data_IF_928967455183
#
_entry.id   IF_928967455183
#
_cell.length_a   1.000
_cell.length_b   1.000
_cell.length_c   1.000
_cell.angle_alpha   90.00
_cell.angle_beta   90.00
_cell.angle_gamma   90.00
#
_symmetry.space_group_name_H-M   'P 1'
#
loop_
_entity.id
_entity.type
_entity.pdbx_description
1 polymer ?
#
# COMPACT_ATOMS: atom_id res chain seq x y z
N UNK A 1 7.28 -13.99 -31.17
CA UNK A 1 8.59 -13.77 -30.05
C UNK A 1 7.65 -13.15 -29.25
N UNK A 2 7.68 -14.04 -28.21
CA UNK A 2 7.04 -13.93 -26.34
C UNK A 2 8.33 -13.23 -25.95
N UNK A 3 7.48 -11.94 -25.71
CA UNK A 3 8.27 -10.95 -24.92
C UNK A 3 8.11 -12.09 -23.72
N UNK A 4 9.16 -11.95 -22.53
CA UNK A 4 9.54 -12.56 -21.21
C UNK A 4 8.47 -11.43 -20.81
N UNK A 5 7.91 -11.76 -19.54
CA UNK A 5 7.04 -11.08 -19.00
C UNK A 5 8.16 -10.03 -18.25
N UNK A 6 8.10 -8.71 -18.69
CA UNK A 6 8.72 -7.32 -17.73
C UNK A 6 8.61 -7.77 -16.38
N UNK A 7 9.95 -8.35 -15.33
CA UNK A 7 9.67 -8.50 -14.16
C UNK A 7 9.49 -7.00 -13.42
N UNK A 8 9.48 -6.17 -13.91
CA UNK A 8 9.50 -4.87 -13.24
C UNK A 8 8.38 -3.63 -13.55
N UNK A 9 7.37 -4.67 -14.59
CA UNK A 9 6.05 -4.10 -15.08
C UNK A 9 5.22 -3.99 -13.57
N UNK A 10 4.55 -2.92 -12.93
CA UNK A 10 4.41 -2.26 -12.23
C UNK A 10 2.45 -2.77 -12.06
N UNK A 11 2.48 -2.79 -11.03
CA UNK A 11 1.27 -3.79 -10.95
C UNK A 11 -0.47 -3.05 -11.57
N UNK A 12 -0.57 -3.74 -12.62
CA UNK A 12 -1.93 -3.08 -12.75
C UNK A 12 -2.97 -2.81 -12.35
N UNK A 13 -4.38 -2.44 -12.65
CA UNK A 13 -5.43 -2.37 -11.91
C UNK A 13 -6.05 -3.84 -11.86
N UNK A 14 -5.52 -4.73 -12.75
CA UNK A 14 -6.04 -6.60 -12.30
C UNK A 14 -5.01 -6.78 -11.39
N UNK A 15 -3.67 -6.81 -11.31
CA UNK A 15 -3.02 -7.74 -10.58
C UNK A 15 -2.75 -7.37 -9.08
N UNK A 16 -3.26 -6.13 -8.70
CA UNK A 16 -3.70 -6.36 -7.04
C UNK A 16 -3.92 -7.57 -6.25
N UNK A 17 -5.76 -7.53 -6.99
CA UNK A 17 -5.66 -9.17 -5.93
C UNK A 17 -4.96 -10.23 -5.66
N UNK A 18 -4.07 -10.09 -6.80
CA UNK A 18 -3.13 -11.20 -6.43
C UNK A 18 -1.75 -10.76 -4.95
N UNK A 19 -1.89 -9.71 -4.91
CA UNK A 19 -0.95 -9.19 -3.49
C UNK A 19 -1.23 -10.04 -2.92
N UNK A 20 -0.19 -10.42 -1.63
CA UNK A 20 -0.33 -11.63 -0.54
C UNK A 20 -0.29 -10.26 0.75
N UNK A 21 -1.51 -9.91 1.24
CA UNK A 21 -1.88 -9.13 2.48
C UNK A 21 -1.13 -9.71 3.45
N UNK A 22 -0.44 -8.87 4.56
CA UNK A 22 0.51 -9.32 5.87
C UNK A 22 -1.09 -9.09 6.72
N UNK A 23 -1.24 -10.05 7.18
CA UNK A 23 -2.26 -10.25 8.06
C UNK A 23 -2.22 -11.14 9.17
N UNK A 24 -2.72 -11.45 10.22
CA UNK A 24 -2.91 -11.83 11.53
C UNK A 24 -2.56 -12.11 12.47
N UNK A 25 -0.92 -11.23 12.25
CA UNK A 25 0.11 -10.74 13.22
C UNK A 25 0.62 -9.33 13.46
N UNK A 26 1.09 -9.20 14.23
CA UNK A 26 1.58 -7.90 14.08
C UNK A 26 3.42 -7.79 13.16
N UNK A 27 3.88 -7.04 12.42
CA UNK A 27 4.70 -6.76 11.72
C UNK A 27 5.88 -7.29 12.94
N UNK A 28 7.16 -7.22 12.46
CA UNK A 28 8.09 -7.58 12.81
C UNK A 28 9.19 -7.15 11.64
N UNK A 29 10.67 -7.02 12.32
CA UNK A 29 11.73 -6.55 11.34
C UNK A 29 11.85 -7.59 10.31
N UNK A 30 12.41 -9.05 10.77
CA UNK A 30 11.98 -9.89 10.19
C UNK A 30 11.68 -9.60 8.73
N UNK A 31 9.75 -9.71 9.25
CA UNK A 31 8.92 -9.46 8.44
C UNK A 31 9.13 -8.52 7.07
N UNK A 32 9.40 -7.56 7.37
CA UNK A 32 9.91 -6.76 6.59
C UNK A 32 11.02 -6.60 6.12
N UNK A 33 11.99 -7.58 6.22
CA UNK A 33 13.19 -7.86 5.72
C UNK A 33 13.11 -9.03 4.45
N UNK A 34 11.91 -9.66 4.91
CA UNK A 34 11.34 -11.24 4.18
C UNK A 34 10.40 -10.09 3.27
N UNK A 35 10.44 -9.14 2.90
CA UNK A 35 9.42 -8.07 2.19
C UNK A 35 7.78 -9.07 2.10
N UNK A 36 7.03 -9.19 3.62
CA UNK A 36 6.02 -9.90 3.82
C UNK A 36 5.42 -8.88 4.15
N UNK A 37 5.74 -7.96 4.73
CA UNK A 37 5.02 -6.43 5.33
C UNK A 37 6.12 -5.67 5.17
N UNK A 38 5.15 -4.14 5.04
CA UNK A 38 5.52 -2.95 4.54
C UNK A 38 6.48 -2.41 5.82
N UNK A 39 5.62 -2.40 6.56
CA UNK A 39 6.25 -1.55 8.02
C UNK A 39 6.63 -2.82 9.53
N UNK A 40 7.26 -2.54 10.16
CA UNK A 40 7.18 -2.66 11.68
C UNK A 40 7.62 -1.63 12.43
N UNK A 41 6.62 -0.95 13.11
CA UNK A 41 6.87 -0.20 14.43
C UNK A 41 7.35 -0.56 15.86
N UNK A 42 9.09 -0.55 15.80
CA UNK A 42 9.39 -0.98 17.23
C UNK A 42 9.82 -0.07 18.47
N UNK A 43 9.62 1.31 18.24
CA UNK A 43 9.39 2.29 19.35
C UNK A 43 8.15 2.36 19.68
N UNK A 44 6.62 1.84 19.20
CA UNK A 44 5.52 2.19 19.58
C UNK A 44 5.53 0.60 20.52
N UNK A 45 3.73 1.00 21.40
CA UNK A 45 3.88 -0.42 21.98
C UNK A 45 2.16 -0.70 22.02
N UNK A 46 1.69 -1.83 22.62
CA UNK A 46 0.51 -2.16 22.23
C UNK A 46 -0.45 -2.37 20.69
N UNK A 47 0.53 -2.92 20.09
CA UNK A 47 -0.21 -3.29 18.51
C UNK A 47 -0.93 -3.98 18.32
N UNK A 48 -1.95 -3.89 17.75
CA UNK A 48 -2.98 -4.47 17.18
C UNK A 48 -3.57 -4.23 15.98
N UNK A 49 -3.96 -5.83 15.64
CA UNK A 49 -4.30 -5.85 14.36
C UNK A 49 -5.68 -4.84 13.92
N UNK A 50 -5.63 -4.00 13.03
CA UNK A 50 -7.23 -3.97 12.09
C UNK A 50 -7.63 -4.57 11.38
N UNK A 51 -9.04 -4.96 11.80
CA UNK A 51 -10.22 -5.69 11.36
C UNK A 51 -10.99 -4.94 10.11
N UNK A 52 -9.85 -5.37 8.89
CA UNK A 52 -10.27 -4.31 7.40
C UNK A 52 -10.12 -6.22 6.67
N UNK A 53 -10.97 -5.88 5.65
CA UNK A 53 -10.29 -6.50 4.43
C UNK A 53 -9.73 -5.86 3.40
N UNK A 54 -8.37 -7.16 3.41
CA UNK A 54 -7.10 -7.03 2.80
C UNK A 54 -6.76 -7.74 1.64
N UNK A 55 -6.32 -7.70 0.23
CA UNK A 55 -5.99 -6.27 0.20
C UNK A 55 -6.80 -5.44 -0.24
N UNK A 56 -6.86 -3.97 0.30
CA UNK A 56 -7.69 -2.48 -0.01
C UNK A 56 -7.14 -1.69 -0.72
N UNK A 57 -8.18 -1.33 -2.30
CA UNK A 57 -7.89 -0.17 -3.19
C UNK A 57 -7.96 1.03 -1.95
N UNK A 58 -6.81 1.49 -2.19
CA UNK A 58 -7.20 2.98 -1.29
C UNK A 58 -6.69 3.83 -2.33
N UNK A 59 -7.16 5.36 -1.68
CA UNK A 59 -6.47 6.84 -2.49
C UNK A 59 -5.98 7.38 -1.10
N UNK A 60 -4.66 7.54 -1.11
CA UNK A 60 -3.97 8.79 0.12
C UNK A 60 -3.43 9.47 -0.63
N UNK A 61 -3.20 10.69 0.51
CA UNK A 61 -2.58 11.99 0.18
C UNK A 61 -1.56 12.24 0.72
N UNK A 62 -0.54 11.85 -0.37
CA UNK A 62 0.56 12.24 -0.11
C UNK A 62 1.71 14.16 0.00
N UNK A 63 3.14 14.29 0.06
CA UNK A 63 2.99 15.72 -0.27
C UNK A 63 3.10 15.96 -1.86
N UNK A 64 2.80 14.89 -2.85
CA UNK A 64 2.84 15.17 -4.01
C UNK A 64 1.48 15.46 -4.32
N UNK A 65 0.50 15.30 -3.90
CA UNK A 65 -0.95 15.06 -4.10
C UNK A 65 -1.58 13.83 -3.60
N UNK A 66 -2.85 13.74 -4.71
CA UNK A 66 -3.91 12.29 -4.34
C UNK A 66 -2.84 11.16 -5.18
N UNK A 67 -2.86 10.05 -4.82
CA UNK A 67 -1.94 9.05 -5.70
C UNK A 67 -3.25 7.59 -4.87
N UNK A 68 -3.16 6.40 -6.19
CA UNK A 68 -3.60 5.16 -6.34
C UNK A 68 -3.08 4.27 -5.07
N UNK A 69 -3.16 3.64 -4.04
CA UNK A 69 -2.41 2.56 -3.59
C UNK A 69 -3.28 1.46 -2.94
N UNK A 70 -2.76 0.44 -2.58
CA UNK A 70 -3.19 -0.56 -2.25
C UNK A 70 -2.87 -1.01 -1.08
N UNK A 71 -3.85 -0.98 -0.07
CA UNK A 71 -3.63 -1.60 1.43
C UNK A 71 -3.43 -2.90 1.48
N UNK A 72 -2.32 -3.91 2.02
CA UNK A 72 -2.04 -4.87 2.03
C UNK A 72 -1.39 -5.23 3.76
N UNK A 73 -1.26 -4.27 4.35
CA UNK A 73 -0.59 -4.72 6.30
C UNK A 73 -1.93 -3.17 6.76
N UNK A 74 -2.52 -3.87 7.96
CA UNK A 74 -3.01 -2.73 8.70
C UNK A 74 -2.87 -2.99 10.34
N UNK A 75 -2.69 -1.84 11.03
CA UNK A 75 -2.81 -1.85 12.52
C UNK A 75 -2.50 -0.55 13.45
N UNK A 76 -2.70 -1.26 14.18
CA UNK A 76 -3.06 -0.39 15.58
C UNK A 76 -2.02 0.14 16.73
N UNK A 77 -1.42 1.23 16.66
CA UNK A 77 0.02 1.46 17.81
C UNK A 77 -0.44 2.70 18.73
N UNK A 78 -0.40 2.37 20.12
CA UNK A 78 0.09 3.10 20.94
C UNK A 78 1.30 3.91 20.84
N UNK A 79 1.36 5.47 20.62
CA UNK A 79 2.49 6.02 20.82
C UNK A 79 2.90 6.14 22.30
N UNK A 80 3.90 6.78 22.36
CA UNK A 80 4.49 7.15 23.90
C UNK A 80 3.48 8.71 24.49
N UNK A 81 3.05 9.39 23.65
CA UNK A 81 2.06 10.31 23.83
C UNK A 81 0.47 9.49 24.38
N UNK A 82 0.67 8.32 24.51
CA UNK A 82 -0.89 7.63 24.88
C UNK A 82 -1.75 8.06 23.54
N UNK A 83 -1.49 8.30 22.38
CA UNK A 83 -2.62 8.51 21.02
C UNK A 83 -1.75 7.42 20.60
N UNK A 84 -3.36 6.75 19.66
CA UNK A 84 -3.41 5.01 18.93
C UNK A 84 -3.36 5.65 17.37
N UNK A 85 -2.49 5.28 16.73
CA UNK A 85 -2.00 5.37 15.44
C UNK A 85 -2.52 4.48 14.81
N UNK A 86 -3.54 4.52 13.43
CA UNK A 86 -3.86 3.41 13.14
C UNK A 86 -2.80 3.56 11.13
N UNK A 87 -2.40 2.55 11.53
CA UNK A 87 -1.35 2.73 10.71
C UNK A 87 -1.26 1.88 9.18
N UNK A 88 -1.58 2.02 8.43
CA UNK A 88 -1.62 1.06 6.92
C UNK A 88 -0.26 1.19 5.89
N UNK A 89 0.08 -0.51 6.05
CA UNK A 89 1.37 -0.71 4.85
C UNK A 89 0.54 -0.75 3.55
N UNK A 90 1.17 0.24 2.64
CA UNK A 90 0.25 0.45 1.21
C UNK A 90 1.63 -0.22 0.05
N UNK A 91 1.11 -0.58 -1.00
CA UNK A 91 1.70 -0.60 -2.26
C UNK A 91 1.39 0.33 -3.30
N UNK A 92 2.28 0.88 -3.81
CA UNK A 92 1.92 2.12 -4.99
C UNK A 92 1.97 1.08 -6.24
N UNK A 93 1.30 1.81 -6.91
CA UNK A 93 1.18 1.26 -8.91
C UNK A 93 2.88 1.17 -9.60
N UNK A 94 3.96 1.65 -9.14
CA UNK A 94 5.32 0.88 -9.60
C UNK A 94 6.00 -0.30 -8.53
N UNK A 95 4.78 -0.55 -7.63
CA UNK A 95 5.34 -1.37 -6.72
C UNK A 95 6.08 -1.36 -5.29
N UNK A 96 6.34 -0.15 -5.31
CA UNK A 96 6.67 0.59 -4.25
C UNK A 96 6.42 0.28 -2.59
N UNK A 97 6.57 0.23 -1.51
CA UNK A 97 6.20 0.17 -0.43
C UNK A 97 5.62 1.62 0.23
N UNK A 98 4.57 1.84 0.84
CA UNK A 98 4.31 3.25 1.50
C UNK A 98 3.76 3.02 2.53
N UNK A 99 3.97 3.95 3.82
CA UNK A 99 3.22 3.94 5.04
C UNK A 99 2.41 4.97 4.98
N UNK A 100 0.64 5.33 5.60
CA UNK A 100 -0.22 6.12 5.67
C UNK A 100 -0.89 5.96 6.80
N UNK A 101 -1.19 7.39 7.43
CA UNK A 101 -2.09 6.70 8.33
C UNK A 101 -3.75 6.78 7.97
N UNK A 102 -4.30 5.62 8.71
CA UNK A 102 -5.57 5.50 8.13
C UNK A 102 -6.67 6.56 7.97
N UNK A 103 -6.42 7.59 8.90
CA UNK A 103 -7.02 8.75 8.44
C UNK A 103 -7.01 9.54 7.58
N UNK A 104 -5.63 9.41 6.79
CA UNK A 104 -5.13 10.00 5.77
C UNK A 104 -5.43 9.18 4.22
N UNK A 105 -5.81 8.13 4.49
CA UNK A 105 -6.59 7.33 3.16
C UNK A 105 -8.32 7.58 3.52
N UNK A 106 -8.83 7.62 2.01
CA UNK A 106 -10.10 7.01 1.64
C UNK A 106 -10.11 5.21 0.79
N UNK A 107 -10.68 4.79 1.85
CA UNK A 107 -10.94 3.33 1.46
C UNK A 107 -11.79 3.45 0.26
N UNK A 108 -11.51 2.89 -0.95
CA UNK A 108 -12.26 2.49 -2.26
C UNK A 108 -12.28 1.33 -2.67
N UNK A 109 -13.17 0.96 -3.63
CA UNK A 109 -13.48 0.13 -4.38
C UNK A 109 -12.24 -0.31 -5.60
N UNK A 110 -12.16 -1.53 -6.09
CA UNK A 110 -11.20 -1.88 -7.22
C UNK A 110 -12.44 -1.39 -8.43
N UNK A 111 -12.90 -1.17 -8.74
CA UNK A 111 -14.20 -0.49 -9.90
C UNK A 111 -13.87 1.39 -9.56
N UNK A 112 -13.76 1.79 -8.88
CA UNK A 112 -13.54 3.34 -8.42
C UNK A 112 -12.61 3.71 -9.34
N UNK A 113 -13.51 4.56 -10.20
CA UNK A 113 -12.69 5.76 -11.71
C UNK A 113 -11.93 6.74 -11.17
N UNK A 114 -12.09 7.03 -10.33
CA UNK A 114 -10.49 7.89 -9.91
C UNK A 114 -9.35 7.21 -9.17
N UNK A 115 -9.43 6.05 -8.25
CA UNK A 115 -8.80 5.00 -7.82
C UNK A 115 -8.21 4.68 -9.52
N UNK A 116 -8.55 3.76 -10.09
CA UNK A 116 -7.94 3.84 -11.80
C UNK A 116 -7.11 4.30 -12.48
N UNK A 117 -7.93 5.81 -12.63
CA UNK A 117 -7.54 6.77 -13.04
C UNK A 117 -5.86 6.95 -12.99
N UNK A 118 -5.70 7.01 -11.21
CA UNK A 118 -4.73 7.50 -10.86
C UNK A 118 -3.46 6.13 -11.25
N UNK A 119 -4.17 4.77 -11.13
CA UNK A 119 -3.21 3.91 -11.54
C UNK A 119 -2.78 4.00 -12.41
N UNK A 120 -3.62 4.06 -13.60
CA UNK A 120 -3.14 4.53 -15.18
C UNK A 120 -2.01 5.47 -15.30
N UNK A 121 -2.08 6.55 -14.66
CA UNK A 121 -1.61 8.03 -14.61
C UNK A 121 -0.29 7.69 -14.23
N UNK A 122 -0.09 7.09 -12.91
CA UNK A 122 1.58 6.24 -12.63
C UNK A 122 2.20 5.62 -13.22
N UNK A 123 1.39 4.60 -14.03
CA UNK A 123 2.25 3.71 -14.63
C UNK A 123 2.34 4.00 -16.44
N UNK A 124 1.43 4.98 -16.74
CA UNK A 124 1.96 5.63 -18.11
C UNK A 124 2.93 6.50 -17.98
N UNK A 125 2.82 7.43 -16.65
CA UNK A 125 4.48 8.25 -17.01
C UNK A 125 5.61 7.87 -16.79
N UNK A 126 6.03 6.73 -16.71
CA UNK A 126 6.94 5.78 -17.03
C UNK A 126 6.81 5.24 -18.76
N UNK A 127 5.97 5.44 -19.19
CA UNK A 127 5.77 4.72 -20.93
C UNK A 127 6.15 6.56 -21.47
N UNK A 128 6.17 7.54 -21.42
CA UNK A 128 7.17 8.51 -22.22
C UNK A 128 6.25 10.17 -22.04
N UNK A 129 7.41 11.09 -21.57
CA UNK A 129 7.78 12.03 -22.44
C UNK A 129 8.62 12.52 -22.52
N UNK A 130 9.93 12.02 -23.15
CA UNK A 130 11.17 12.89 -23.72
C UNK A 130 10.62 13.50 -25.06
N UNK A 131 10.73 14.42 -25.15
CA UNK A 131 10.75 15.23 -26.20
C UNK A 131 11.64 15.99 -26.46
#
# INVERSE_FOLDING_TARGET
>A
MSQPPDEDAGFDVDDWQRLVPFAGRIADLDDVQARKAIFALSDTHNGRLIDMDLPQPVIWWADDGEQAAVAVQAEAHDSDDGETMEVLGLILPDGEGAVALLEDVDLVDDTDPTWRRLVEAAIGDETGDED
#
